data_IF_123106190306
#
_entry.id   IF_123106190306
#
_cell.length_a   1.000
_cell.length_b   1.000
_cell.length_c   1.000
_cell.angle_alpha   90.00
_cell.angle_beta   90.00
_cell.angle_gamma   90.00
#
_symmetry.space_group_name_H-M   'P 1'
#
loop_
_entity.id
_entity.type
_entity.pdbx_description
1 polymer ?
#
# COMPACT_ATOMS: atom_id res chain seq x y z
N UNK A 1 16.72 0.33 0.56
CA UNK A 1 16.20 0.79 0.92
C UNK A 1 16.00 2.36 0.57
N UNK A 2 15.56 3.10 -0.28
CA UNK A 2 15.20 4.50 -0.94
C UNK A 2 14.19 5.72 0.13
N UNK A 3 14.88 6.82 0.49
CA UNK A 3 14.38 7.48 1.24
C UNK A 3 14.16 9.04 0.68
N UNK A 4 13.43 9.70 0.22
CA UNK A 4 13.05 10.91 -0.21
C UNK A 4 12.26 11.58 0.95
N UNK A 5 12.39 12.92 0.78
CA UNK A 5 12.20 14.40 1.44
C UNK A 5 11.47 15.11 0.48
N UNK A 6 10.19 15.61 0.29
CA UNK A 6 10.21 16.93 -0.48
C UNK A 6 8.52 16.71 -1.10
N UNK A 7 8.11 18.07 -1.85
CA UNK A 7 6.81 18.07 -1.95
C UNK A 7 6.78 17.61 -3.77
N UNK A 8 6.14 17.02 -4.16
CA UNK A 8 6.03 16.47 -5.71
C UNK A 8 7.29 15.98 -5.85
N UNK A 9 8.10 14.92 -5.03
CA UNK A 9 9.27 14.10 -5.25
C UNK A 9 8.71 12.44 -5.68
N UNK A 10 9.53 11.58 -5.37
CA UNK A 10 9.33 10.27 -5.27
C UNK A 10 10.61 9.42 -5.12
N UNK A 11 9.87 8.51 -3.58
CA UNK A 11 11.18 7.41 -3.79
C UNK A 11 10.94 6.03 -4.28
N UNK A 12 11.91 5.94 -4.78
CA UNK A 12 11.31 4.21 -5.62
C UNK A 12 12.56 3.45 -5.13
N UNK A 13 12.37 2.37 -5.07
CA UNK A 13 13.13 1.53 -4.76
C UNK A 13 12.59 -0.10 -5.08
N UNK A 14 13.77 -0.89 -5.58
CA UNK A 14 13.79 -2.66 -5.59
C UNK A 14 14.66 -3.25 -5.24
N UNK A 15 14.37 -4.72 -4.74
CA UNK A 15 15.05 -5.12 -3.90
C UNK A 15 13.77 -5.91 -3.04
N UNK A 16 14.62 -7.31 -2.55
CA UNK A 16 14.17 -7.81 -1.69
C UNK A 16 14.16 -7.69 -0.18
N UNK A 17 13.55 -7.67 0.80
CA UNK A 17 13.52 -6.90 1.87
C UNK A 17 13.54 -5.62 2.22
N UNK A 18 13.53 -4.81 1.42
CA UNK A 18 13.77 -3.48 0.83
C UNK A 18 12.65 -2.49 1.49
N UNK A 19 12.53 -0.78 1.26
CA UNK A 19 11.93 -0.36 2.09
C UNK A 19 12.33 0.95 0.74
N UNK A 20 10.74 1.47 0.58
CA UNK A 20 10.75 3.14 -0.05
C UNK A 20 10.02 4.26 0.58
N UNK A 21 10.42 4.92 1.33
CA UNK A 21 9.96 6.10 2.32
C UNK A 21 9.81 7.09 1.69
N UNK A 22 8.88 7.82 1.51
CA UNK A 22 8.66 9.41 0.94
C UNK A 22 7.78 10.33 1.98
N UNK A 23 8.39 11.28 2.11
CA UNK A 23 8.02 12.13 2.78
C UNK A 23 7.41 13.56 2.59
N UNK A 24 6.10 13.84 1.69
CA UNK A 24 6.04 15.28 0.98
C UNK A 24 4.70 14.95 0.42
N UNK A 25 4.18 15.84 -0.10
CA UNK A 25 2.71 16.53 -0.25
C UNK A 25 3.10 16.13 -2.19
N UNK A 26 2.09 15.72 -2.72
CA UNK A 26 1.76 15.57 -4.29
C UNK A 26 2.53 14.29 -4.40
N UNK A 27 3.32 12.97 -3.55
CA UNK A 27 4.31 12.59 -3.91
C UNK A 27 4.42 11.00 -4.06
N UNK A 28 5.47 10.35 -4.72
CA UNK A 28 4.84 8.71 -4.84
C UNK A 28 6.24 7.81 -3.72
N UNK A 29 5.72 6.44 -3.07
CA UNK A 29 6.51 6.07 -3.01
C UNK A 29 6.41 4.32 -3.73
N UNK A 30 7.40 4.20 -4.40
CA UNK A 30 7.34 2.70 -5.18
C UNK A 30 8.45 1.99 -4.56
N UNK A 31 7.59 0.80 -4.39
CA UNK A 31 8.69 -0.50 -3.98
C UNK A 31 8.13 -1.79 -4.95
N UNK A 32 9.38 -2.39 -5.13
CA UNK A 32 9.18 -3.51 -5.87
C UNK A 32 10.42 -4.49 -5.02
N UNK A 33 9.72 -5.71 -4.68
CA UNK A 33 10.29 -6.96 -4.02
C UNK A 33 9.95 -7.36 -2.65
N UNK A 34 10.28 -9.01 -2.84
CA UNK A 34 9.50 -9.52 -1.37
C UNK A 34 10.06 -9.09 -0.21
N UNK A 35 8.63 -9.24 0.14
CA UNK A 35 8.87 -8.60 1.90
C UNK A 35 9.26 -7.28 2.09
N UNK A 36 8.94 -6.50 1.32
CA UNK A 36 8.97 -4.95 1.26
C UNK A 36 8.29 -4.38 1.62
N UNK A 37 8.13 -3.11 2.16
CA UNK A 37 7.47 -1.94 2.67
C UNK A 37 7.53 -0.73 1.31
N UNK A 38 6.32 0.07 1.09
CA UNK A 38 6.36 1.05 0.50
C UNK A 38 5.37 2.10 1.71
N UNK A 39 6.12 3.35 2.08
CA UNK A 39 5.43 4.41 2.90
C UNK A 39 5.52 5.83 2.36
N UNK A 40 4.69 6.40 2.19
CA UNK A 40 3.97 7.75 1.92
C UNK A 40 3.65 8.54 3.38
N UNK A 41 3.80 9.64 3.52
CA UNK A 41 3.40 10.20 4.49
C UNK A 41 2.77 12.06 4.35
N UNK A 42 3.12 12.33 3.26
CA UNK A 42 2.16 13.60 2.38
C UNK A 42 1.08 13.19 2.46
N UNK A 43 0.27 14.64 2.20
CA UNK A 43 -1.31 14.42 1.05
C UNK A 43 -1.70 14.35 -0.34
N UNK A 44 -2.64 13.92 -0.39
CA UNK A 44 -2.64 13.53 -2.14
C UNK A 44 -1.33 12.86 -2.39
N UNK A 45 -0.69 11.84 -2.09
CA UNK A 45 0.69 11.25 -2.43
C UNK A 45 -0.06 9.62 -2.44
N UNK A 46 0.90 8.34 -3.28
CA UNK A 46 0.65 7.39 -3.83
C UNK A 46 1.44 6.98 -2.51
N UNK A 47 1.07 5.18 -1.75
CA UNK A 47 2.12 4.39 -1.63
C UNK A 47 2.32 3.15 -2.75
N UNK A 48 2.88 2.60 -2.90
CA UNK A 48 2.67 1.54 -4.33
C UNK A 48 3.67 0.68 -4.03
N UNK A 49 3.09 -1.26 -3.44
CA UNK A 49 3.92 -2.11 -3.54
C UNK A 49 3.62 -3.06 -4.47
N UNK A 50 4.49 -4.18 -4.86
CA UNK A 50 4.02 -4.87 -6.36
C UNK A 50 4.70 -6.03 -6.05
N UNK A 51 5.89 -6.36 -4.62
CA UNK A 51 6.41 -7.76 -4.27
C UNK A 51 5.37 -8.21 -3.33
N UNK A 52 5.57 -9.80 -2.72
CA UNK A 52 4.57 -10.43 -2.23
C UNK A 52 5.15 -10.77 -1.11
N UNK A 53 4.16 -10.82 -0.11
CA UNK A 53 4.73 -10.41 1.36
C UNK A 53 4.56 -9.09 1.64
N UNK A 54 4.24 -8.17 0.91
CA UNK A 54 4.80 -6.75 1.08
C UNK A 54 3.26 -5.97 1.54
N UNK A 55 4.02 -4.24 2.09
CA UNK A 55 3.30 -3.69 3.10
C UNK A 55 3.39 -2.24 2.18
N UNK A 56 2.01 -1.84 1.77
CA UNK A 56 1.76 0.21 1.69
C UNK A 56 1.25 0.37 2.31
N UNK A 57 1.87 1.42 2.93
CA UNK A 57 1.06 2.78 4.02
C UNK A 57 1.19 3.96 3.02
N UNK A 58 -0.24 4.48 3.77
CA UNK A 58 -0.09 6.17 3.56
C UNK A 58 -1.17 6.65 4.65
N UNK A 59 -0.03 7.72 5.42
CA UNK A 59 -0.66 8.89 6.44
C UNK A 59 -0.99 10.00 6.00
N UNK A 60 -1.12 10.41 4.65
CA UNK A 60 -1.69 11.72 4.23
C UNK A 60 -3.15 10.95 4.18
N UNK A 61 -3.90 13.03 3.77
CA UNK A 61 -5.12 12.69 3.65
C UNK A 61 -5.22 12.62 1.92
N UNK A 62 -6.24 12.04 1.45
CA UNK A 62 -6.12 12.21 -0.14
C UNK A 62 -5.23 11.33 -0.57
N UNK A 63 -4.65 10.64 0.11
CA UNK A 63 -3.98 9.30 -0.33
C UNK A 63 -4.36 7.82 -0.54
N UNK A 64 -3.41 7.22 -1.23
CA UNK A 64 -3.94 5.64 -1.90
C UNK A 64 -2.52 4.62 -1.41
N UNK A 65 -2.75 4.17 -0.30
CA UNK A 65 -2.00 3.10 -0.33
C UNK A 65 -2.78 1.41 -1.25
N UNK A 66 -1.44 1.18 -2.64
CA UNK A 66 -1.84 0.09 -3.02
C UNK A 66 -0.97 -0.85 -2.60
N UNK A 67 -1.53 -2.26 -2.68
CA UNK A 67 -0.34 -3.63 -2.50
C UNK A 67 -0.71 -4.77 -3.32
N UNK A 68 -0.03 -4.91 -4.28
CA UNK A 68 -0.55 -5.72 -5.42
C UNK A 68 0.30 -6.84 -5.86
N UNK A 69 0.82 -7.32 -4.91
CA UNK A 69 1.73 -8.73 -5.04
C UNK A 69 1.01 -10.04 -4.14
N UNK A 70 1.32 -10.71 -3.90
CA UNK A 70 0.78 -12.02 -3.04
C UNK A 70 1.10 -11.61 -1.71
N UNK A 71 0.19 -12.12 -0.79
CA UNK A 71 -0.33 -11.60 0.29
C UNK A 71 0.16 -10.24 1.01
N UNK A 72 -0.14 -9.22 -0.39
CA UNK A 72 0.05 -7.80 0.29
C UNK A 72 -1.16 -7.15 1.46
N UNK A 73 -0.57 -6.38 2.12
CA UNK A 73 -1.04 -5.77 3.12
C UNK A 73 -0.96 -4.33 2.80
N UNK A 74 -2.24 -3.77 3.09
CA UNK A 74 -2.17 -1.80 3.11
C UNK A 74 -3.06 -1.43 4.10
N UNK A 75 -2.79 0.14 4.73
CA UNK A 75 -2.98 0.61 5.56
C UNK A 75 -3.27 2.20 5.06
N UNK A 76 -4.36 2.71 5.49
CA UNK A 76 -4.35 4.56 5.52
C UNK A 76 -5.18 5.17 6.38
N UNK A 77 -4.61 6.47 6.39
CA UNK A 77 -5.17 7.33 7.75
C UNK A 77 -6.76 7.51 7.06
N UNK A 78 -7.12 8.50 7.79
CA UNK A 78 -9.00 9.47 7.06
C UNK A 78 -8.58 10.23 6.35
N UNK A 79 -9.22 9.96 5.50
CA UNK A 79 -9.28 10.55 4.22
C UNK A 79 -8.62 9.95 2.86
N UNK A 80 -8.09 8.53 3.34
CA UNK A 80 -6.87 8.37 2.69
C UNK A 80 -8.33 6.98 1.69
N UNK A 81 -7.42 6.25 1.12
CA UNK A 81 -7.93 4.30 0.53
C UNK A 81 -6.93 3.77 0.60
N UNK A 82 -7.57 2.65 0.27
CA UNK A 82 -6.52 1.47 0.34
C UNK A 82 -7.02 0.72 -1.48
N UNK A 83 -6.16 -0.11 -2.02
CA UNK A 83 -6.12 -1.17 -2.93
C UNK A 83 -5.17 -2.49 -2.48
N UNK A 84 -6.41 -3.31 -2.63
CA UNK A 84 -5.64 -4.41 -2.77
C UNK A 84 -5.71 -5.89 -3.67
N UNK A 85 -5.16 -6.43 -3.72
CA UNK A 85 -5.42 -7.56 -4.89
C UNK A 85 -5.38 -9.09 -4.16
N UNK A 86 -6.29 -9.83 -4.20
CA UNK A 86 -5.41 -11.62 -4.53
C UNK A 86 -5.02 -11.98 -5.27
N UNK A 87 -3.90 -12.84 -4.82
CA UNK A 87 -3.61 -13.95 -5.77
C UNK A 87 -3.70 -15.52 -5.29
N UNK A 88 -3.68 -16.16 -6.14
CA UNK A 88 -3.41 -17.38 -6.15
C UNK A 88 -1.56 -17.79 -5.44
N UNK A 89 -1.56 -19.17 -5.40
CA UNK A 89 -0.50 -19.91 -5.30
C UNK A 89 0.77 -19.66 -6.42
N UNK A 90 0.10 -19.64 -7.18
CA UNK A 90 0.59 -19.38 -9.07
C UNK A 90 1.11 -17.82 -9.52
N UNK A 91 0.24 -17.21 -8.58
CA UNK A 91 0.34 -15.36 -8.78
C UNK A 91 -0.78 -15.44 -9.57
N UNK A 92 -1.56 -15.87 -9.98
CA UNK A 92 -2.84 -15.68 -11.32
C UNK A 92 -3.63 -14.67 -9.94
N UNK A 93 -3.83 -13.42 -10.79
CA UNK A 93 -4.97 -12.52 -9.75
C UNK A 93 -6.10 -12.90 -10.02
N UNK A 94 -6.77 -12.95 -8.85
CA UNK A 94 -8.43 -13.48 -8.13
C UNK A 94 -8.91 -12.63 -8.48
N UNK A 95 -8.75 -11.47 -7.55
CA UNK A 95 -9.42 -10.22 -6.69
C UNK A 95 -9.02 -8.77 -6.73
N UNK A 96 -9.22 -7.98 -7.56
CA UNK A 96 -8.86 -6.45 -7.06
C UNK A 96 -10.25 -5.76 -6.38
N UNK A 97 -9.72 -5.14 -5.66
CA UNK A 97 -10.74 -3.89 -4.70
C UNK A 97 -9.94 -2.61 -3.73
N UNK A 98 -10.84 -1.80 -3.73
CA UNK A 98 -10.47 -0.46 -3.89
C UNK A 98 -11.27 0.09 -2.60
N UNK A 99 -10.81 0.54 -1.29
CA UNK A 99 -12.24 0.92 -0.17
C UNK A 99 -11.61 2.39 0.12
N UNK A 100 -12.70 3.72 0.50
CA UNK A 100 -11.80 4.80 0.90
C UNK A 100 -11.95 4.23 2.57
N UNK A 101 -11.45 4.51 3.52
CA UNK A 101 -11.34 4.72 4.72
C UNK A 101 -12.20 5.44 5.52
N UNK A 102 -13.30 4.76 5.93
CA UNK A 102 -14.72 4.93 6.71
C UNK A 102 -16.04 4.73 5.62
N UNK A 103 -15.62 3.91 4.42
CA UNK A 103 -16.57 3.15 3.52
C UNK A 103 -16.21 1.91 3.81
N UNK A 104 -16.82 0.67 3.64
CA UNK A 104 -17.02 -0.82 3.07
C UNK A 104 -15.98 -1.10 4.22
N UNK A 105 -16.34 -0.79 5.88
CA UNK A 105 -16.05 -1.26 7.32
C UNK A 105 -14.36 -1.17 7.43
N UNK A 106 -13.61 -0.17 6.24
CA UNK A 106 -12.44 0.02 6.34
C UNK A 106 -12.15 1.21 7.59
N UNK A 107 -11.52 0.71 8.11
CA UNK A 107 -10.95 1.70 9.56
C UNK A 107 -9.91 2.26 9.35
N UNK A 108 -9.76 3.44 9.74
CA UNK A 108 -8.14 3.96 9.76
C UNK A 108 -7.25 3.58 10.45
N UNK A 109 -5.89 3.70 9.78
CA UNK A 109 -4.82 3.00 10.49
C UNK A 109 -4.58 1.72 10.91
N UNK A 110 -5.66 0.70 10.36
CA UNK A 110 -5.81 -0.90 10.37
C UNK A 110 -5.46 -1.28 8.83
N UNK A 111 -4.65 -2.21 8.77
CA UNK A 111 -3.85 -2.84 7.88
C UNK A 111 -4.85 -4.03 7.31
N UNK A 112 -5.34 -4.06 6.31
CA UNK A 112 -6.17 -4.64 5.52
C UNK A 112 -5.58 -5.62 4.65
N UNK A 113 -6.14 -6.95 4.11
CA UNK A 113 -5.37 -8.07 3.00
C UNK A 113 -6.91 -7.82 2.30
N UNK A 114 -6.85 -9.01 1.29
CA UNK A 114 -8.28 -9.63 0.51
C UNK A 114 -7.81 -11.17 0.95
N UNK A 115 -9.16 -11.82 1.23
CA UNK A 115 -9.39 -13.15 1.86
C UNK A 115 -9.61 -13.86 0.03
N UNK A 116 -9.55 -15.06 0.21
CA UNK A 116 -10.06 -16.03 -1.47
C UNK A 116 -11.50 -15.97 -2.00
N UNK A 117 -12.31 -15.07 -0.90
CA UNK A 117 -13.74 -14.49 -1.39
C UNK A 117 -13.46 -12.89 -1.84
N UNK A 118 -12.62 -12.26 -2.14
CA UNK A 118 -12.11 -10.97 -2.27
C UNK A 118 -12.84 -9.73 -1.16
N UNK A 119 -12.70 -10.27 -0.07
CA UNK A 119 -13.36 -9.55 1.36
C UNK A 119 -12.44 -8.91 2.01
N UNK A 120 -12.03 -7.76 2.28
CA UNK A 120 -11.10 -7.28 3.39
C UNK A 120 -11.73 -7.69 4.60
N UNK A 121 -9.91 -8.10 5.20
CA UNK A 121 -9.95 -8.63 6.32
C UNK A 121 -8.75 -7.80 7.11
N UNK A 122 -8.95 -7.54 8.07
CA UNK A 122 -8.32 -7.05 9.04
C UNK A 122 -6.85 -8.11 9.87
N UNK A 123 -5.43 -7.65 9.50
CA UNK A 123 -4.45 -8.26 9.68
C UNK A 123 -3.31 -7.36 10.76
N UNK A 124 -2.24 -8.35 11.45
CA UNK A 124 -1.13 -7.43 12.07
C UNK A 124 -0.07 -6.91 10.79
#
# INVERSE_FOLDING_TARGET
>A
AATNTGDRSAATNTGDRSAATNTGNWSAATNTGNRSAATNTGNCSAATNTGDWSAAEVSGSQSVAAALGIEGKARASEGGAIVLCYRDKNGELIHIRASKVGENDIMPNTWYQLNEDGEFVECE
#
